data_IF_022547915870
#
_entry.id   IF_022547915870
#
_cell.length_a   1.000
_cell.length_b   1.000
_cell.length_c   1.000
_cell.angle_alpha   90.00
_cell.angle_beta   90.00
_cell.angle_gamma   90.00
#
_symmetry.space_group_name_H-M   'P 1'
#
loop_
_entity.id
_entity.type
_entity.pdbx_description
1 polymer ?
#
# COMPACT_ATOMS: atom_id res chain seq x y z
N UNK A 1 6.01 7.84 -56.65
CA UNK A 1 4.08 7.53 -56.11
C UNK A 1 4.75 6.80 -55.63
N UNK A 2 4.31 7.19 -53.73
CA UNK A 2 4.12 6.28 -52.61
C UNK A 2 3.98 6.70 -51.42
N UNK A 3 3.40 7.85 -51.31
CA UNK A 3 3.12 8.56 -49.69
C UNK A 3 2.93 7.80 -48.65
N UNK A 4 3.54 8.06 -47.53
CA UNK A 4 2.58 7.31 -46.88
C UNK A 4 2.81 7.88 -45.49
N UNK A 5 2.25 8.93 -45.04
CA UNK A 5 1.93 10.02 -44.23
C UNK A 5 1.47 9.05 -42.53
N UNK A 6 2.56 9.63 -41.93
CA UNK A 6 2.15 8.45 -40.67
C UNK A 6 1.95 9.87 -39.11
N UNK A 7 0.55 9.99 -39.80
CA UNK A 7 -0.21 10.47 -38.33
C UNK A 7 0.34 10.52 -36.78
N UNK A 8 1.00 11.27 -35.86
CA UNK A 8 0.70 11.39 -34.70
C UNK A 8 -1.08 11.20 -34.20
N UNK A 9 -0.94 10.47 -32.41
CA UNK A 9 -2.31 10.22 -32.51
C UNK A 9 -2.21 10.33 -31.17
N UNK A 10 -1.83 11.46 -30.49
CA UNK A 10 -2.66 11.89 -28.52
C UNK A 10 -3.56 11.28 -28.74
N UNK A 11 -3.86 10.68 -27.55
CA UNK A 11 -5.17 10.54 -26.98
C UNK A 11 -4.87 10.52 -25.44
N UNK A 12 -5.47 11.87 -25.14
CA UNK A 12 -5.86 12.58 -23.96
C UNK A 12 -7.41 12.11 -23.64
N UNK A 13 -8.37 11.82 -22.99
CA UNK A 13 -9.51 11.23 -22.39
C UNK A 13 -9.80 11.90 -21.04
N UNK A 14 -10.10 13.21 -21.03
CA UNK A 14 -11.13 13.30 -20.34
C UNK A 14 -12.01 13.49 -21.00
N UNK A 15 -12.99 12.70 -19.59
CA UNK A 15 -14.94 13.22 -20.37
C UNK A 15 -15.51 13.21 -19.01
N UNK A 16 -15.48 14.95 -18.75
CA UNK A 16 -16.58 15.48 -18.21
C UNK A 16 -18.04 15.37 -18.46
N UNK A 17 -18.40 15.13 -17.25
CA UNK A 17 -19.89 15.49 -17.48
C UNK A 17 -21.46 15.58 -18.64
N UNK A 18 -22.68 14.45 -18.26
CA UNK A 18 -23.65 15.35 -18.78
C UNK A 18 -24.83 14.92 -18.31
N UNK A 19 -25.25 15.52 -17.36
CA UNK A 19 -26.87 14.91 -16.58
C UNK A 19 -27.82 15.42 -17.36
N UNK A 20 -28.80 14.11 -17.29
CA UNK A 20 -29.77 14.08 -17.38
C UNK A 20 -31.07 13.78 -16.24
N UNK A 21 -31.65 14.35 -15.60
CA UNK A 21 -32.61 14.19 -14.60
C UNK A 21 -34.20 13.72 -15.82
N UNK A 22 -35.04 12.44 -14.53
CA UNK A 22 -36.29 12.99 -14.24
C UNK A 22 -36.73 11.40 -14.28
N UNK A 23 -37.90 10.59 -13.30
CA UNK A 23 -38.16 11.03 -11.83
C UNK A 23 -39.07 10.04 -11.61
N UNK A 24 -39.39 9.61 -10.11
CA UNK A 24 -40.31 8.83 -9.45
C UNK A 24 -40.34 7.64 -8.90
N UNK A 25 -39.77 7.54 -7.36
CA UNK A 25 -40.69 6.71 -6.62
C UNK A 25 -39.66 5.89 -5.81
N UNK A 26 -38.94 5.60 -4.69
CA UNK A 26 -39.76 5.91 -3.29
C UNK A 26 -39.14 6.22 -2.16
N UNK A 27 -39.32 6.88 -1.25
CA UNK A 27 -38.46 6.69 -0.20
C UNK A 27 -37.43 5.87 0.62
N UNK A 28 -37.02 5.51 0.48
CA UNK A 28 -36.04 4.87 1.94
C UNK A 28 -34.40 5.79 2.42
N UNK A 29 -34.63 6.22 3.73
CA UNK A 29 -33.29 6.87 4.03
C UNK A 29 -31.98 7.11 3.99
N UNK A 30 -31.80 7.84 2.97
CA UNK A 30 -30.34 7.95 2.87
C UNK A 30 -29.91 9.03 3.63
N UNK A 31 -29.28 9.01 4.50
CA UNK A 31 -28.87 10.06 5.65
C UNK A 31 -28.14 10.88 4.32
N UNK A 32 -28.23 12.12 4.55
CA UNK A 32 -27.64 12.93 3.63
C UNK A 32 -26.21 12.79 4.80
N UNK A 33 -25.48 12.33 3.98
CA UNK A 33 -24.12 11.94 5.02
C UNK A 33 -22.98 12.63 4.07
N UNK A 34 -22.60 13.53 5.01
CA UNK A 34 -20.70 14.14 4.11
C UNK A 34 -20.46 13.50 3.40
N UNK A 35 -20.05 13.68 1.98
CA UNK A 35 -19.50 13.29 1.12
C UNK A 35 -17.69 13.04 1.31
N UNK A 36 -17.17 11.95 1.27
CA UNK A 36 -16.19 11.81 1.20
C UNK A 36 -15.66 10.43 2.52
N UNK A 37 -15.02 10.61 3.06
CA UNK A 37 -13.55 9.90 3.96
C UNK A 37 -13.25 9.83 5.12
N UNK A 38 -12.77 10.24 6.14
CA UNK A 38 -11.60 10.47 7.45
C UNK A 38 -10.86 9.75 7.75
N UNK A 39 -9.42 9.56 8.06
CA UNK A 39 -8.60 8.96 8.60
C UNK A 39 -8.94 8.86 10.40
N UNK A 40 -8.98 8.18 11.64
CA UNK A 40 -9.28 7.91 12.45
C UNK A 40 -7.86 8.30 13.28
N UNK A 41 -7.49 9.54 13.61
CA UNK A 41 -6.06 9.73 13.76
C UNK A 41 -5.68 9.14 15.15
N UNK A 42 -5.50 7.81 15.09
CA UNK A 42 -5.26 7.22 16.17
C UNK A 42 -3.99 5.70 16.10
N UNK A 43 -2.99 5.98 15.66
CA UNK A 43 -2.65 4.86 15.51
C UNK A 43 -2.67 3.69 16.44
N UNK A 44 -2.96 2.27 15.97
CA UNK A 44 -3.75 0.85 16.62
C UNK A 44 -2.38 -0.15 17.05
N UNK A 45 -1.17 0.37 16.08
CA UNK A 45 0.49 -0.51 16.01
C UNK A 45 1.56 0.11 15.87
N UNK A 46 2.91 -0.80 16.10
CA UNK A 46 3.91 -0.13 16.01
C UNK A 46 4.94 -1.22 14.88
N UNK A 47 4.81 -0.87 13.83
CA UNK A 47 5.79 -1.99 12.69
C UNK A 47 6.97 -0.90 11.86
N UNK A 48 7.57 -2.08 11.59
CA UNK A 48 8.77 -1.77 10.91
C UNK A 48 8.37 -2.66 9.56
N UNK A 49 8.68 -1.68 8.45
CA UNK A 49 9.18 -2.16 7.35
C UNK A 49 10.60 -2.20 6.71
N UNK A 50 10.85 -3.41 6.37
CA UNK A 50 12.09 -4.10 5.66
C UNK A 50 11.55 -4.23 4.21
N UNK A 51 13.55 -4.86 4.03
CA UNK A 51 13.22 -5.18 2.73
C UNK A 51 13.16 -6.65 2.58
N UNK A 52 12.55 -7.99 1.91
CA UNK A 52 12.87 -9.14 2.35
C UNK A 52 13.51 -10.02 1.30
N UNK A 53 14.79 -10.35 1.95
CA UNK A 53 16.01 -10.76 0.65
C UNK A 53 15.93 -12.43 1.09
N UNK A 54 15.96 -12.73 -0.33
CA UNK A 54 16.21 -14.59 -0.47
C UNK A 54 17.20 -15.40 0.40
N UNK A 55 16.49 -16.48 1.33
CA UNK A 55 16.88 -17.03 2.64
C UNK A 55 18.58 -17.44 2.52
N UNK A 56 18.59 -17.44 1.27
CA UNK A 56 20.00 -18.31 0.36
C UNK A 56 20.92 -17.49 0.21
N UNK A 57 20.70 -16.22 0.26
CA UNK A 57 21.77 -14.96 -0.50
C UNK A 57 22.11 -14.38 0.78
N UNK A 58 22.78 -14.35 1.76
CA UNK A 58 23.55 -13.83 2.88
C UNK A 58 24.59 -12.67 2.22
N UNK A 59 25.00 -12.94 0.92
CA UNK A 59 25.87 -11.30 0.60
C UNK A 59 25.08 -10.79 0.07
N UNK A 60 23.68 -10.83 -0.19
CA UNK A 60 22.73 -9.80 -0.95
C UNK A 60 22.23 -8.71 0.23
N UNK A 61 21.90 -9.37 0.90
CA UNK A 61 21.43 -9.06 2.46
C UNK A 61 22.46 -8.26 3.28
N UNK A 62 23.76 -8.56 3.19
CA UNK A 62 24.92 -7.69 3.91
C UNK A 62 25.19 -6.37 3.04
N UNK A 63 25.34 -6.47 1.51
CA UNK A 63 24.84 -5.10 0.82
C UNK A 63 23.26 -4.70 0.62
N UNK A 64 22.53 -4.56 0.92
CA UNK A 64 21.13 -4.52 1.48
C UNK A 64 21.30 -3.49 2.75
N UNK A 65 21.98 -4.20 3.65
CA UNK A 65 22.25 -3.68 4.86
C UNK A 65 22.97 -2.48 4.95
N UNK A 66 23.81 -2.52 4.43
CA UNK A 66 24.94 -1.63 4.15
C UNK A 66 24.37 -0.44 3.14
N UNK A 67 23.89 -0.51 2.80
CA UNK A 67 23.15 0.47 1.20
C UNK A 67 22.16 1.19 1.91
N UNK A 68 21.31 0.37 3.01
CA UNK A 68 20.50 0.74 4.01
C UNK A 68 21.14 2.17 4.74
N UNK A 69 22.27 1.86 5.36
CA UNK A 69 23.13 2.52 6.34
C UNK A 69 23.70 3.65 5.60
N UNK A 70 24.35 3.41 4.43
CA UNK A 70 24.69 5.07 3.44
C UNK A 70 23.23 5.59 3.26
N UNK A 71 22.17 5.16 2.60
CA UNK A 71 21.22 6.17 2.13
C UNK A 71 20.55 6.95 3.44
N UNK A 72 20.43 6.13 5.04
CA UNK A 72 20.39 7.13 5.55
C UNK A 72 21.01 7.99 5.84
N UNK A 73 22.43 7.63 6.47
CA UNK A 73 24.07 8.55 6.89
C UNK A 73 24.13 9.75 5.97
N UNK A 74 23.53 9.32 4.69
CA UNK A 74 23.93 10.35 3.82
C UNK A 74 22.97 11.27 3.34
N UNK A 75 21.51 10.97 3.70
CA UNK A 75 20.18 12.19 3.61
C UNK A 75 19.78 11.39 2.21
N UNK A 76 20.12 10.50 1.46
CA UNK A 76 19.11 10.42 0.40
C UNK A 76 17.74 9.57 0.81
N UNK A 77 17.48 8.55 1.78
CA UNK A 77 15.96 8.12 2.22
C UNK A 77 15.61 9.42 2.63
N UNK A 78 15.89 10.57 3.33
CA UNK A 78 15.36 11.50 3.88
C UNK A 78 14.79 12.41 2.89
N UNK A 79 15.81 12.68 1.83
CA UNK A 79 15.17 13.26 0.41
C UNK A 79 14.23 12.31 -0.45
N UNK A 80 14.37 10.97 0.02
CA UNK A 80 13.12 10.19 -0.98
C UNK A 80 11.77 10.42 -0.31
N UNK A 81 11.87 10.26 1.27
CA UNK A 81 10.83 10.53 2.13
C UNK A 81 9.97 11.58 1.48
N UNK A 82 10.79 13.00 1.70
CA UNK A 82 10.39 13.81 1.60
C UNK A 82 9.55 14.35 0.15
N UNK A 83 9.80 13.53 -1.05
CA UNK A 83 8.73 13.19 -2.13
C UNK A 83 8.00 13.17 -2.27
N UNK A 84 7.27 12.29 -1.20
CA UNK A 84 6.09 11.75 -0.89
C UNK A 84 5.41 12.33 0.54
N UNK A 85 6.03 12.71 1.72
CA UNK A 85 5.56 12.87 2.86
C UNK A 85 5.96 14.61 2.84
N UNK A 86 6.48 15.47 2.18
CA UNK A 86 6.65 16.14 2.62
C UNK A 86 6.10 17.63 0.78
N UNK A 87 7.15 18.45 0.56
CA UNK A 87 7.15 19.43 -0.67
C UNK A 87 7.87 18.81 -1.67
N UNK A 88 8.36 17.94 -1.74
CA UNK A 88 9.39 17.17 -2.81
C UNK A 88 8.25 16.73 -4.18
N UNK A 89 9.17 16.32 -5.02
CA UNK A 89 8.57 15.54 -6.03
C UNK A 89 8.90 14.38 -6.19
N UNK A 90 7.73 13.51 -6.25
CA UNK A 90 7.98 11.94 -6.78
C UNK A 90 8.69 11.35 -8.53
N UNK A 91 10.08 10.81 -7.91
CA UNK A 91 10.51 10.51 -9.32
C UNK A 91 9.64 9.42 -9.87
N UNK A 92 9.61 9.28 -10.98
CA UNK A 92 9.34 7.93 -11.41
C UNK A 92 10.18 6.94 -12.32
N UNK A 93 10.10 5.79 -11.69
CA UNK A 93 11.02 4.57 -12.08
C UNK A 93 10.51 3.62 -13.23
N UNK A 94 11.51 3.36 -13.98
CA UNK A 94 11.37 2.56 -15.29
C UNK A 94 11.77 1.49 -14.88
N UNK A 95 10.93 -0.09 -15.12
CA UNK A 95 11.32 -1.42 -14.97
C UNK A 95 12.20 -1.89 -16.41
N UNK A 96 13.23 -2.10 -16.52
CA UNK A 96 13.65 -3.14 -17.39
C UNK A 96 12.87 -4.35 -17.85
N UNK A 97 13.16 -4.87 -19.08
CA UNK A 97 12.42 -6.28 -19.22
C UNK A 97 13.61 -7.23 -18.86
N UNK A 98 12.96 -8.42 -18.25
CA UNK A 98 13.78 -9.37 -17.70
C UNK A 98 14.67 -10.15 -18.89
N UNK A 99 15.72 -10.48 -18.74
CA UNK A 99 16.77 -10.76 -19.41
C UNK A 99 17.51 -11.52 -18.64
N UNK A 100 17.42 -13.43 -18.44
CA UNK A 100 18.63 -14.10 -17.84
C UNK A 100 20.12 -14.26 -18.40
N UNK A 101 20.01 -13.48 -19.51
CA UNK A 101 21.59 -13.17 -19.94
C UNK A 101 22.20 -12.03 -19.66
N UNK A 102 21.30 -10.96 -18.91
CA UNK A 102 21.79 -9.65 -18.11
C UNK A 102 22.25 -9.79 -16.60
N UNK A 103 22.56 -9.38 -15.98
CA UNK A 103 23.14 -8.89 -14.71
C UNK A 103 21.53 -8.26 -14.34
N UNK A 104 20.47 -8.65 -13.81
CA UNK A 104 19.68 -7.76 -13.11
C UNK A 104 19.40 -7.89 -11.76
N UNK A 105 18.52 -7.10 -10.89
CA UNK A 105 18.13 -7.27 -9.94
C UNK A 105 16.47 -7.13 -9.99
N UNK A 106 16.30 -8.37 -9.62
CA UNK A 106 14.39 -8.17 -9.64
C UNK A 106 13.82 -8.67 -8.29
N UNK A 107 13.30 -7.07 -8.30
CA UNK A 107 12.57 -6.74 -7.45
C UNK A 107 11.07 -7.10 -7.30
N UNK A 108 10.64 -7.58 -6.27
CA UNK A 108 8.88 -8.22 -6.34
C UNK A 108 8.04 -7.22 -5.30
N UNK A 109 7.00 -6.62 -6.05
CA UNK A 109 6.33 -5.82 -5.21
C UNK A 109 4.69 -5.89 -5.84
N UNK A 110 3.75 -5.01 -4.83
CA UNK A 110 2.19 -4.59 -4.64
C UNK A 110 2.86 -3.21 -5.47
N UNK A 111 2.55 -3.07 -6.20
CA UNK A 111 2.51 -1.42 -7.10
C UNK A 111 0.78 -1.37 -6.78
N UNK A 112 -0.04 -1.62 -5.50
CA UNK A 112 -1.26 -0.89 -5.01
C UNK A 112 -1.36 0.27 -3.73
N UNK A 113 -0.12 0.20 -2.97
CA UNK A 113 0.18 0.73 -1.97
C UNK A 113 0.87 1.99 -2.13
N UNK A 114 0.18 3.11 -2.31
CA UNK A 114 0.57 4.87 -2.69
C UNK A 114 0.95 5.13 -0.61
N UNK A 115 2.07 5.67 -0.37
CA UNK A 115 2.86 6.44 -1.50
C UNK A 115 4.34 5.66 -1.27
N UNK A 116 4.28 4.28 -0.75
CA UNK A 116 5.36 2.97 -0.79
C UNK A 116 5.13 2.33 -2.01
N UNK A 117 4.76 1.84 -2.67
CA UNK A 117 4.62 1.46 -4.50
C UNK A 117 3.59 1.74 -5.01
N UNK A 118 3.13 2.64 -6.28
CA UNK A 118 2.17 2.58 -6.70
C UNK A 118 2.32 2.89 -8.63
N UNK A 119 1.60 2.81 -9.30
CA UNK A 119 1.38 2.98 -10.50
C UNK A 119 1.03 4.37 -11.19
N UNK A 120 1.31 4.90 -12.10
CA UNK A 120 0.60 6.07 -13.02
C UNK A 120 1.01 5.74 -14.12
N UNK A 121 -0.10 5.25 -14.79
CA UNK A 121 0.16 4.40 -16.10
C UNK A 121 1.43 3.49 -16.21
N UNK A 122 2.15 3.27 -17.09
CA UNK A 122 3.54 1.94 -16.62
C UNK A 122 4.44 2.85 -16.12
N UNK A 123 4.50 3.65 -15.27
CA UNK A 123 5.65 4.22 -14.91
C UNK A 123 5.25 3.66 -13.06
N UNK A 124 6.10 3.38 -12.43
CA UNK A 124 6.34 3.16 -10.84
C UNK A 124 6.79 4.18 -10.34
N UNK A 125 6.05 4.59 -8.99
CA UNK A 125 6.63 5.33 -8.16
C UNK A 125 6.23 4.58 -6.71
N UNK A 126 6.80 5.66 -5.81
CA UNK A 126 6.73 5.77 -4.63
C UNK A 126 8.06 5.44 -4.07
N UNK A 127 8.15 5.53 -2.83
CA UNK A 127 9.64 5.17 -1.58
C UNK A 127 10.30 4.11 -2.15
N UNK A 128 9.66 2.85 -1.91
CA UNK A 128 10.45 1.34 -2.41
C UNK A 128 10.82 1.63 -3.91
N UNK A 129 10.11 2.11 -4.59
CA UNK A 129 10.74 2.25 -6.14
C UNK A 129 11.77 2.61 -6.37
N UNK A 130 11.59 4.39 -5.91
CA UNK A 130 12.88 5.03 -5.75
C UNK A 130 14.09 4.49 -5.15
N UNK A 131 14.13 3.36 -3.73
CA UNK A 131 15.03 3.17 -3.36
C UNK A 131 15.22 1.45 -3.95
N UNK A 132 14.61 1.09 -4.97
CA UNK A 132 14.86 0.15 -5.70
C UNK A 132 16.01 0.61 -7.09
N UNK A 133 15.68 1.48 -7.62
CA UNK A 133 16.11 1.97 -8.31
C UNK A 133 17.88 2.41 -8.04
N UNK A 134 17.70 2.65 -6.76
CA UNK A 134 19.16 3.49 -5.99
C UNK A 134 19.95 1.91 -5.36
N UNK A 135 19.26 1.11 -4.77
CA UNK A 135 19.76 -0.08 -4.57
C UNK A 135 20.20 -1.13 -6.10
N UNK A 136 19.73 -0.83 -7.11
CA UNK A 136 20.44 -1.19 -8.78
C UNK A 136 21.39 -0.74 -9.08
N UNK A 137 21.34 0.59 -9.00
CA UNK A 137 22.60 1.31 -8.98
C UNK A 137 23.74 1.19 -8.66
N UNK A 138 23.36 1.18 -6.83
CA UNK A 138 24.50 0.86 -6.08
C UNK A 138 25.24 -1.08 -6.36
N UNK A 139 24.44 -1.75 -6.87
CA UNK A 139 24.52 -3.20 -7.09
C UNK A 139 25.42 -3.36 -8.55
N UNK A 140 25.38 -2.30 -9.38
CA UNK A 140 25.58 -2.63 -11.06
C UNK A 140 24.94 -3.02 -11.79
N UNK A 141 23.71 -3.13 -10.91
CA UNK A 141 22.48 -4.38 -12.28
C UNK A 141 21.57 -3.27 -12.28
N UNK A 142 20.79 -3.56 -13.48
CA UNK A 142 19.71 -3.05 -14.10
C UNK A 142 18.84 -3.44 -13.24
N UNK A 143 17.68 -3.03 -13.23
CA UNK A 143 16.39 -2.83 -12.22
C UNK A 143 15.48 -3.67 -13.35
N UNK A 144 14.25 -4.63 -12.54
CA UNK A 144 13.51 -5.44 -12.96
C UNK A 144 12.59 -5.30 -11.83
N UNK A 145 11.42 -5.16 -11.73
CA UNK A 145 9.79 -5.06 -11.38
C UNK A 145 8.60 -5.85 -11.69
N UNK A 146 8.84 -7.07 -10.48
CA UNK A 146 7.58 -7.87 -11.14
C UNK A 146 6.51 -6.87 -9.88
N UNK A 147 5.03 -6.68 -10.68
CA UNK A 147 3.86 -6.41 -10.05
C UNK A 147 2.91 -7.18 -9.84
N UNK A 148 2.98 -8.12 -8.18
CA UNK A 148 2.21 -9.25 -7.78
C UNK A 148 0.96 -8.60 -7.17
N UNK A 149 0.10 -9.42 -6.69
CA UNK A 149 -0.86 -9.77 -5.69
C UNK A 149 0.62 -9.61 -3.94
N UNK A 150 0.04 -8.60 -3.24
CA UNK A 150 0.95 -8.90 -2.49
C UNK A 150 1.11 -10.06 -1.05
N UNK A 151 -0.09 -10.89 -1.37
CA UNK A 151 0.02 -11.87 -0.43
C UNK A 151 1.23 -13.06 -1.02
N UNK A 152 1.64 -12.67 -2.66
CA UNK A 152 2.33 -13.63 -2.77
C UNK A 152 4.10 -13.27 -2.80
N UNK A 153 4.23 -11.95 -2.84
CA UNK A 153 5.19 -11.23 -2.60
C UNK A 153 6.58 -11.89 -2.22
N UNK A 154 6.40 -12.45 -0.46
CA UNK A 154 7.57 -13.08 0.24
C UNK A 154 7.72 -14.54 -0.36
N UNK A 155 6.21 -15.32 -0.49
CA UNK A 155 6.46 -16.42 -1.34
C UNK A 155 7.40 -16.74 -2.83
N UNK A 156 7.11 -15.99 -3.62
CA UNK A 156 7.79 -15.31 -4.73
C UNK A 156 9.42 -15.07 -4.94
N UNK A 157 10.11 -14.78 -3.74
CA UNK A 157 11.13 -14.56 -3.51
C UNK A 157 12.26 -16.03 -2.92
N UNK A 158 11.09 -16.73 -2.32
CA UNK A 158 11.40 -18.07 -1.82
C UNK A 158 11.35 -19.02 -2.72
N UNK A 159 10.30 -18.98 -3.64
CA UNK A 159 9.94 -19.89 -4.89
C UNK A 159 11.58 -19.40 -5.91
N UNK A 160 12.08 -18.08 -5.53
CA UNK A 160 13.43 -17.79 -6.68
C UNK A 160 12.75 -17.28 -7.83
N UNK A 161 11.65 -16.50 -8.01
CA UNK A 161 10.94 -15.40 -8.58
C UNK A 161 11.85 -14.00 -8.84
N UNK A 162 12.16 -14.16 -7.65
CA UNK A 162 12.97 -12.52 -7.71
C UNK A 162 13.99 -12.45 -6.52
N UNK A 163 14.90 -11.73 -6.46
CA UNK A 163 16.03 -11.74 -5.82
C UNK A 163 15.30 -10.83 -4.31
N UNK A 164 14.23 -9.92 -4.28
CA UNK A 164 14.77 -8.85 -3.19
C UNK A 164 12.69 -8.15 -2.73
N UNK A 165 11.93 -8.27 -2.14
CA UNK A 165 10.98 -8.33 -1.82
C UNK A 165 11.30 -6.24 -1.66
N UNK A 166 10.34 -5.39 -1.83
CA UNK A 166 10.50 -4.33 -1.98
C UNK A 166 8.90 -3.98 -1.69
N UNK A 167 7.92 -3.72 -1.03
CA UNK A 167 6.48 -3.62 -1.27
C UNK A 167 5.85 -2.89 0.35
N UNK A 168 6.62 -2.23 0.92
CA UNK A 168 6.40 -1.89 2.41
C UNK A 168 5.61 -2.80 3.21
N UNK A 169 6.89 -3.97 3.39
CA UNK A 169 6.65 -4.92 4.02
C UNK A 169 7.07 -4.90 5.58
N UNK A 170 5.41 -5.11 6.25
CA UNK A 170 5.90 -5.28 8.13
C UNK A 170 6.82 -6.57 7.83
N UNK A 171 7.73 -6.40 9.02
CA UNK A 171 8.72 -7.34 9.82
C UNK A 171 7.74 -8.36 10.84
N UNK A 172 7.79 -9.64 10.24
CA UNK A 172 7.22 -10.48 11.01
C UNK A 172 7.30 -12.10 11.34
N UNK A 173 7.15 -12.51 12.02
CA UNK A 173 7.59 -14.43 11.77
C UNK A 173 7.43 -15.05 10.56
N UNK A 174 5.95 -14.94 10.20
CA UNK A 174 5.45 -15.61 9.09
C UNK A 174 5.82 -15.56 8.08
N UNK A 175 6.33 -13.93 7.73
CA UNK A 175 6.80 -13.47 6.32
C UNK A 175 8.47 -14.16 6.51
N UNK A 176 9.21 -14.34 7.82
CA UNK A 176 10.54 -14.91 8.13
C UNK A 176 11.16 -16.30 7.65
N UNK A 177 9.63 -17.15 7.18
CA UNK A 177 9.75 -18.52 6.72
C UNK A 177 10.03 -18.42 5.41
N UNK A 178 9.82 -16.96 4.36
CA UNK A 178 10.08 -17.00 2.88
C UNK A 178 11.32 -16.45 2.56
N UNK A 179 11.30 -15.39 3.00
CA UNK A 179 12.43 -13.99 3.24
C UNK A 179 13.30 -13.82 4.88
N UNK A 180 14.48 -13.76 4.31
CA UNK A 180 15.32 -12.68 5.48
C UNK A 180 15.13 -11.49 5.27
N UNK A 181 14.87 -10.45 6.42
CA UNK A 181 14.36 -9.16 6.47
C UNK A 181 15.83 -8.34 6.18
N UNK A 182 16.18 -7.13 5.74
CA UNK A 182 17.02 -6.34 5.73
C UNK A 182 16.82 -5.55 7.01
N UNK A 183 17.42 -4.42 7.45
CA UNK A 183 17.37 -3.39 8.49
C UNK A 183 16.16 -2.02 8.34
N UNK A 184 15.36 -2.10 9.30
CA UNK A 184 14.44 -1.61 8.42
C UNK A 184 14.60 -0.10 8.20
N UNK A 185 13.33 0.29 7.09
CA UNK A 185 13.70 1.93 6.47
C UNK A 185 12.62 2.76 6.64
N UNK A 186 11.63 2.41 7.48
CA UNK A 186 10.24 3.19 7.97
C UNK A 186 9.45 2.24 9.06
N UNK A 187 8.92 3.46 9.54
CA UNK A 187 8.37 2.55 10.94
C UNK A 187 6.74 3.35 10.32
N UNK A 188 5.86 2.30 10.68
CA UNK A 188 4.48 2.49 10.26
C UNK A 188 3.68 1.99 11.59
N UNK A 189 2.37 2.50 11.52
CA UNK A 189 0.75 1.27 11.97
C UNK A 189 -0.12 1.62 11.24
N UNK A 190 -1.14 0.66 11.68
CA UNK A 190 -2.49 0.78 11.31
C UNK A 190 -3.46 1.71 11.56
N UNK A 191 -3.92 2.31 10.87
CA UNK A 191 -5.11 3.25 11.07
C UNK A 191 -6.32 2.72 10.63
N UNK A 192 -7.83 3.60 11.34
CA UNK A 192 -8.93 3.23 10.91
C UNK A 192 -9.26 4.17 9.60
N UNK A 193 -10.11 3.74 8.91
CA UNK A 193 -10.75 4.92 8.05
C UNK A 193 -12.04 4.56 8.14
N UNK A 194 -13.15 5.84 8.06
CA UNK A 194 -14.39 5.90 7.97
C UNK A 194 -15.09 6.88 6.94
N UNK A 195 -16.18 7.04 7.08
CA UNK A 195 -16.93 7.96 6.02
C UNK A 195 -16.80 9.43 6.95
N UNK A 196 -16.95 10.36 6.02
CA UNK A 196 -16.83 11.83 6.83
C UNK A 196 -17.75 12.05 8.11
N UNK A 197 -18.74 11.77 7.86
CA UNK A 197 -20.11 11.95 8.45
C UNK A 197 -20.31 10.82 10.20
N UNK A 198 -19.30 9.92 9.97
CA UNK A 198 -19.37 8.65 11.00
C UNK A 198 -18.53 9.69 12.32
N UNK A 199 -19.16 9.11 13.28
CA UNK A 199 -18.68 10.15 14.68
C UNK A 199 -18.46 8.66 15.39
N UNK A 200 -18.43 7.50 15.37
CA UNK A 200 -18.18 6.46 16.31
C UNK A 200 -16.68 6.16 17.09
N UNK A 201 -15.69 6.81 16.72
CA UNK A 201 -14.50 7.07 17.03
C UNK A 201 -14.02 8.35 17.72
N UNK A 202 -15.20 9.48 17.28
CA UNK A 202 -15.02 10.87 17.97
C UNK A 202 -14.49 11.19 19.26
N UNK A 203 -14.78 10.03 20.11
CA UNK A 203 -14.72 10.22 21.73
C UNK A 203 -13.27 9.46 22.02
N UNK A 204 -12.74 8.83 21.09
CA UNK A 204 -11.62 7.86 21.12
C UNK A 204 -9.83 8.91 21.36
N UNK A 205 -8.72 8.69 22.03
CA UNK A 205 -8.04 9.28 22.68
C UNK A 205 -6.87 7.86 22.30
N UNK A 206 -7.26 6.97 22.55
CA UNK A 206 -5.55 6.38 22.76
C UNK A 206 -6.57 4.58 21.82
N UNK A 207 -5.38 3.78 21.31
CA UNK A 207 -5.58 2.72 20.70
C UNK A 207 -6.83 1.79 21.66
N UNK A 208 -6.24 2.02 22.87
CA UNK A 208 -7.36 0.83 23.72
C UNK A 208 -8.74 1.54 23.49
N UNK A 209 -8.97 2.80 23.20
CA UNK A 209 -10.88 3.24 23.40
C UNK A 209 -11.18 3.03 22.16
N UNK A 210 -10.48 3.00 20.81
CA UNK A 210 -10.10 2.47 19.54
C UNK A 210 -10.83 0.88 19.28
N UNK A 211 -10.02 0.15 20.29
CA UNK A 211 -9.54 -1.37 20.37
C UNK A 211 -11.37 -1.64 20.99
N UNK A 212 -11.67 -0.72 22.18
CA UNK A 212 -12.56 -1.30 22.91
C UNK A 212 -14.18 -1.02 22.15
N UNK A 213 -14.26 0.02 21.30
CA UNK A 213 -15.26 -0.10 20.42
C UNK A 213 -15.48 -1.12 19.35
N UNK A 214 -13.72 -1.14 18.81
CA UNK A 214 -14.11 -2.83 17.77
C UNK A 214 -14.32 -4.18 18.34
N UNK A 215 -13.89 -4.43 19.42
CA UNK A 215 -14.11 -5.38 20.31
C UNK A 215 -15.51 -5.51 20.45
N UNK A 216 -16.68 -4.17 20.82
CA UNK A 216 -18.14 -4.04 20.66
C UNK A 216 -18.74 -4.80 19.44
N UNK A 217 -17.93 -4.58 17.97
CA UNK A 217 -18.70 -5.11 17.25
C UNK A 217 -19.14 -6.29 17.07
N UNK A 218 -20.15 -7.02 16.45
CA UNK A 218 -20.57 -8.34 15.80
C UNK A 218 -20.45 -8.59 14.27
N UNK A 219 -20.74 -9.78 13.90
CA UNK A 219 -20.57 -10.22 12.82
C UNK A 219 -21.47 -9.20 11.67
N UNK A 220 -22.01 -8.59 12.03
CA UNK A 220 -22.85 -7.72 11.38
C UNK A 220 -22.01 -6.60 10.49
N UNK A 221 -20.82 -5.87 11.67
CA UNK A 221 -19.94 -5.01 10.98
C UNK A 221 -19.09 -6.09 10.59
N UNK A 222 -18.50 -4.89 9.07
CA UNK A 222 -17.99 -5.71 8.44
C UNK A 222 -16.28 -4.44 7.88
N UNK A 223 -15.38 -4.87 8.17
CA UNK A 223 -14.20 -4.04 8.27
C UNK A 223 -13.13 -4.56 7.00
N UNK A 224 -13.33 -3.65 5.66
CA UNK A 224 -12.25 -3.91 4.96
C UNK A 224 -10.79 -4.02 5.39
N UNK A 225 -10.21 -4.63 4.71
CA UNK A 225 -8.64 -4.87 4.96
C UNK A 225 -7.77 -5.20 3.36
N UNK A 226 -6.83 -4.62 3.17
CA UNK A 226 -6.02 -5.55 2.30
C UNK A 226 -5.33 -6.90 2.09
N UNK A 227 -5.89 -7.86 1.65
CA UNK A 227 -5.08 -9.43 1.92
C UNK A 227 -3.85 -9.56 2.35
N UNK A 228 -3.33 -10.35 3.15
CA UNK A 228 -1.72 -10.34 3.76
C UNK A 228 -1.50 -9.91 4.66
N UNK A 229 -1.83 -8.91 4.69
CA UNK A 229 -1.40 -7.32 5.27
C UNK A 229 -1.89 -7.56 7.05
N UNK A 230 -0.90 -6.74 7.39
CA UNK A 230 -1.03 -6.65 8.87
C UNK A 230 -2.34 -6.32 9.92
N UNK A 231 -2.97 -5.76 8.77
CA UNK A 231 -4.31 -4.99 8.85
C UNK A 231 -5.18 -6.02 9.12
N UNK A 232 -5.05 -6.91 8.44
CA UNK A 232 -6.16 -8.56 7.97
C UNK A 232 -5.86 -9.09 9.33
N UNK A 233 -4.54 -9.66 9.27
CA UNK A 233 -4.07 -10.43 10.72
C UNK A 233 -4.66 -9.40 11.86
N UNK A 234 -4.48 -8.37 12.32
CA UNK A 234 -5.22 -7.36 13.31
C UNK A 234 -6.67 -7.40 13.81
N UNK A 235 -7.37 -7.69 12.55
CA UNK A 235 -8.75 -7.85 12.45
C UNK A 235 -9.39 -9.41 12.57
N UNK A 236 -8.55 -10.80 12.02
CA UNK A 236 -8.94 -11.61 12.62
C UNK A 236 -8.17 -12.35 13.97
N UNK A 237 -6.69 -11.77 14.13
CA UNK A 237 -6.21 -12.48 15.47
C UNK A 237 -5.11 -13.21 14.58
N UNK A 238 -3.63 -13.07 15.25
CA UNK A 238 -2.76 -13.70 14.99
C UNK A 238 -1.86 -13.86 16.01
N UNK A 239 -1.60 -14.82 16.44
CA UNK A 239 -1.14 -15.03 17.92
C UNK A 239 0.18 -14.81 17.72
N UNK A 240 1.39 -14.78 16.78
CA UNK A 240 2.52 -14.51 16.84
C UNK A 240 2.52 -12.82 16.98
N UNK A 241 1.81 -12.01 16.23
CA UNK A 241 1.40 -11.01 16.31
C UNK A 241 0.99 -10.17 17.63
N UNK A 242 0.30 -11.44 18.60
CA UNK A 242 -0.32 -10.93 19.59
C UNK A 242 -1.38 -10.36 20.09
N UNK A 243 -2.62 -10.26 18.15
CA UNK A 243 -3.64 -9.99 18.12
C UNK A 243 -4.66 -10.69 18.45
N UNK A 244 -5.52 -10.31 19.34
CA UNK A 244 -6.90 -11.54 19.69
C UNK A 244 -7.60 -11.49 18.77
N UNK A 245 -7.96 -10.27 18.00
CA UNK A 245 -8.98 -10.04 16.72
C UNK A 245 -10.40 -10.09 17.27
N UNK A 246 -11.26 -9.97 16.23
CA UNK A 246 -12.77 -8.89 16.81
C UNK A 246 -13.29 -9.87 16.10
N UNK A 247 -14.83 -9.90 16.39
CA UNK A 247 -15.71 -10.67 16.51
C UNK A 247 -16.26 -10.19 14.90
N UNK A 248 -16.32 -9.13 14.61
CA UNK A 248 -16.45 -8.23 13.24
C UNK A 248 -16.02 -9.38 11.76
N UNK A 249 -16.70 -8.86 10.69
CA UNK A 249 -16.38 -9.66 9.78
C UNK A 249 -15.21 -9.07 8.81
N UNK A 250 -14.18 -9.87 8.62
CA UNK A 250 -13.04 -9.49 8.13
C UNK A 250 -13.41 -9.32 6.75
N UNK A 251 -13.59 -8.68 5.53
CA UNK A 251 -13.64 -8.48 4.66
C UNK A 251 -12.18 -8.03 3.77
N UNK A 252 -11.71 -8.81 2.77
CA UNK A 252 -10.23 -9.07 2.24
C UNK A 252 -10.38 -8.33 0.56
N UNK A 253 -9.27 -7.38 0.05
CA UNK A 253 -9.44 -6.75 -1.33
C UNK A 253 -8.43 -6.89 -1.44
N UNK A 254 -8.20 -7.00 -3.00
CA UNK A 254 -6.48 -6.93 -3.17
C UNK A 254 -5.91 -5.65 -3.29
N UNK A 255 -6.68 -4.57 -2.49
CA UNK A 255 -5.71 -3.06 -2.25
C UNK A 255 -6.93 -2.14 -1.56
N UNK A 256 -6.38 -1.77 -0.77
CA UNK A 256 -6.79 -0.96 0.48
C UNK A 256 -8.02 0.16 0.00
N UNK A 257 -7.49 0.74 -1.15
CA UNK A 257 -8.02 2.01 -2.43
C UNK A 257 -9.47 1.15 -2.81
N UNK A 258 -9.57 -0.15 -2.85
CA UNK A 258 -10.96 -0.53 -3.35
C UNK A 258 -11.68 -0.90 -2.41
N UNK A 259 -11.21 -1.35 -1.36
CA UNK A 259 -11.67 -1.74 0.39
C UNK A 259 -12.66 -0.28 0.39
N UNK A 260 -11.99 0.83 0.24
CA UNK A 260 -12.40 2.59 0.55
C UNK A 260 -13.71 2.83 -0.30
N UNK A 261 -13.57 2.02 -1.66
CA UNK A 261 -14.67 2.39 -2.81
C UNK A 261 -15.61 1.66 -2.16
N UNK A 262 -15.52 0.29 -1.36
CA UNK A 262 -16.59 -0.60 -1.44
C UNK A 262 -17.43 -0.27 0.03
N UNK A 263 -16.33 0.18 0.77
CA UNK A 263 -17.43 1.36 1.93
C UNK A 263 -17.77 2.58 1.55
N UNK A 264 -17.61 2.89 0.90
CA UNK A 264 -18.42 4.14 -0.24
C UNK A 264 -19.45 3.86 -0.17
N UNK A 265 -19.83 2.44 -1.36
CA UNK A 265 -20.65 2.25 -1.40
C UNK A 265 -22.00 1.51 -0.77
N UNK A 266 -21.25 1.51 0.25
CA UNK A 266 -22.42 0.75 1.75
C UNK A 266 -22.38 -0.85 2.18
N UNK A 267 -21.02 -1.01 1.49
CA UNK A 267 -21.31 -2.86 1.09
C UNK A 267 -20.04 -3.06 2.77
N UNK A 268 -19.15 -2.27 3.58
CA UNK A 268 -18.61 -2.55 4.18
C UNK A 268 -19.10 -1.06 5.40
N UNK A 269 -18.52 -1.36 6.71
CA UNK A 269 -18.48 -0.37 7.80
C UNK A 269 -17.37 0.94 7.36
N UNK A 270 -16.21 -0.07 8.07
CA UNK A 270 -14.88 0.83 7.88
C UNK A 270 -14.00 0.11 7.21
N UNK A 271 -12.38 0.77 6.99
CA UNK A 271 -11.36 -0.30 6.56
C UNK A 271 -10.24 0.07 7.73
N UNK A 272 -9.05 -0.82 7.22
CA UNK A 272 -8.33 -0.61 8.51
C UNK A 272 -7.23 -0.75 7.56
N UNK A 273 -5.74 0.10 7.61
CA UNK A 273 -4.76 -0.23 6.91
C UNK A 273 -3.94 1.12 7.28
N UNK A 274 -2.75 0.50 6.98
CA UNK A 274 -1.06 1.43 7.14
C UNK A 274 -1.46 2.93 6.81
N UNK A 275 -0.76 3.72 8.04
CA UNK A 275 -1.03 5.12 8.15
C UNK A 275 -0.65 6.12 7.06
N UNK A 276 0.29 6.17 6.07
CA UNK A 276 0.74 6.15 5.08
C UNK A 276 -0.58 6.23 3.76
N UNK A 277 -0.99 4.99 3.51
CA UNK A 277 -1.94 4.76 2.67
C UNK A 277 -2.76 4.94 3.02
N UNK A 278 -3.35 5.24 4.30
CA UNK A 278 -4.37 5.39 5.05
C UNK A 278 -4.78 7.01 4.40
N UNK A 279 -4.12 7.61 4.52
CA UNK A 279 -3.75 9.31 3.88
C UNK A 279 -3.74 9.52 2.73
N UNK A 280 -2.88 8.85 2.38
CA UNK A 280 -2.98 8.74 0.43
C UNK A 280 -4.25 8.53 0.30
N UNK A 281 -5.40 7.56 0.52
CA UNK A 281 -5.90 7.00 -0.27
C UNK A 281 -7.05 8.08 0.46
N UNK A 282 -7.16 8.68 1.36
CA UNK A 282 -8.44 9.96 1.59
C UNK A 282 -8.25 10.50 1.22
N UNK A 283 -6.92 11.47 0.84
CA UNK A 283 -6.57 12.44 0.20
C UNK A 283 -6.83 12.17 -1.64
N UNK A 284 -6.92 11.25 -2.06
CA UNK A 284 -7.20 11.16 -3.30
C UNK A 284 -8.94 10.96 -3.78
N UNK A 285 -9.40 10.14 -2.53
CA UNK A 285 -11.01 10.02 -2.58
C UNK A 285 -11.55 11.31 -1.97
N UNK A 286 -10.89 12.11 -1.48
CA UNK A 286 -11.82 13.79 -1.21
C UNK A 286 -11.05 14.45 -2.12
N UNK A 287 -9.97 14.40 -3.37
CA UNK A 287 -10.56 15.60 -3.93
C UNK A 287 -10.79 15.35 -5.36
N UNK A 288 -11.82 13.83 -5.52
CA UNK A 288 -13.11 13.40 -6.67
C UNK A 288 -14.19 13.83 -6.07
N UNK A 289 -14.41 13.79 -4.81
CA UNK A 289 -15.70 14.30 -4.60
C UNK A 289 -16.44 15.68 -4.06
#
# INVERSE_FOLDING_TARGET
MKKVISILLAVVMIVSCMVALTACGTDEGAAAGATGVKVINIPLTDELYAFGVKKDDPDLLSKVNTFIGEVKSNGQLDAILNNYFGDGKPQGVTSAVEDPAKDQLIVITNAEFAPFEYLEGETFYGVDMELAKLLADYLGKELVIKNVDFEVVCSQIDAGYGDIAMAGLTVNETRTEFVTFSESYYTACQMVIVKNGDTTFDECKTAADVEAILAGFDDKTSIGVQNGTTAQYYVEGDADWGFDGFAATCTGYTSGALAVQDMLNGNIDLVIIDEAPANSIVEAVNAVN
#
